data_IF_413829181575
#
_entry.id   IF_413829181575
#
_cell.length_a   1.000
_cell.length_b   1.000
_cell.length_c   1.000
_cell.angle_alpha   90.00
_cell.angle_beta   90.00
_cell.angle_gamma   90.00
#
_symmetry.space_group_name_H-M   'P 1'
#
loop_
_entity.id
_entity.type
_entity.pdbx_description
1 polymer ?
#
# COMPACT_ATOMS: atom_id res chain seq x y z
N UNK A 1 13.17 -3.52 -2.41
CA UNK A 1 11.92 -4.44 -3.08
C UNK A 1 10.71 -3.84 -3.04
N UNK A 2 9.89 -4.30 -4.15
CA UNK A 2 8.27 -3.51 -4.21
C UNK A 2 7.58 -4.92 -4.65
N UNK A 3 6.38 -5.17 -4.42
CA UNK A 3 5.27 -6.29 -3.92
C UNK A 3 4.32 -5.57 -4.42
N UNK A 4 4.03 -6.05 -5.76
CA UNK A 4 2.56 -5.52 -6.10
C UNK A 4 1.88 -7.20 -6.74
N UNK A 5 0.70 -6.66 -7.02
CA UNK A 5 -0.90 -7.60 -7.42
C UNK A 5 -0.48 -7.79 -9.03
N UNK A 6 -1.00 -8.44 -9.33
CA UNK A 6 -1.15 -9.00 -10.92
C UNK A 6 -2.01 -7.75 -11.79
N UNK A 7 -2.26 -6.94 -11.52
CA UNK A 7 -2.98 -5.83 -12.35
C UNK A 7 -2.06 -5.73 -13.66
N UNK A 8 -3.11 -5.54 -14.84
CA UNK A 8 -2.47 -5.39 -16.19
C UNK A 8 -1.48 -4.39 -16.40
N UNK A 9 -1.70 -3.01 -15.85
CA UNK A 9 -0.51 -2.57 -15.78
C UNK A 9 0.48 -2.56 -15.16
N UNK A 10 0.59 -3.19 -14.20
CA UNK A 10 2.02 -3.33 -13.32
C UNK A 10 2.60 -4.30 -14.22
N UNK A 11 1.97 -5.31 -15.07
CA UNK A 11 2.91 -6.64 -15.90
C UNK A 11 3.34 -6.39 -17.33
N UNK A 12 2.66 -4.90 -18.12
CA UNK A 12 2.37 -4.21 -19.17
C UNK A 12 4.00 -4.42 -19.18
N UNK A 13 4.40 -4.69 -20.68
CA UNK A 13 5.72 -4.54 -21.52
C UNK A 13 6.36 -3.33 -21.46
N UNK A 14 5.12 -1.95 -21.48
CA UNK A 14 5.32 -0.85 -21.36
C UNK A 14 5.93 -0.21 -20.41
N UNK A 15 6.26 -0.99 -18.89
CA UNK A 15 6.71 -0.35 -17.79
C UNK A 15 8.01 -0.68 -17.67
N UNK A 16 8.92 0.73 -17.45
CA UNK A 16 10.32 0.59 -17.46
C UNK A 16 10.75 0.72 -15.71
N UNK A 17 11.05 -0.62 -15.19
CA UNK A 17 11.53 -0.77 -13.80
C UNK A 17 12.87 0.03 -13.74
N UNK A 18 12.71 0.81 -12.75
CA UNK A 18 13.66 2.01 -12.85
C UNK A 18 15.12 1.16 -11.93
N UNK A 19 16.52 1.42 -12.28
CA UNK A 19 17.17 0.97 -11.74
C UNK A 19 17.57 0.69 -10.08
N UNK A 20 17.98 -0.40 -9.59
CA UNK A 20 18.13 -0.44 -7.60
C UNK A 20 16.64 -1.29 -7.47
N UNK A 21 15.33 -1.30 -8.20
CA UNK A 21 14.08 -1.67 -7.58
C UNK A 21 14.03 -3.13 -8.45
N UNK A 22 13.78 -4.16 -7.32
CA UNK A 22 13.43 -5.62 -7.97
C UNK A 22 11.73 -5.34 -7.36
N UNK A 23 11.32 -5.93 -8.18
CA UNK A 23 9.69 -6.12 -8.42
C UNK A 23 9.42 -7.67 -8.21
N UNK A 24 8.66 -7.84 -7.48
CA UNK A 24 8.01 -9.39 -6.87
C UNK A 24 6.20 -9.67 -7.16
N UNK A 25 6.00 -10.20 -8.32
CA UNK A 25 4.36 -10.50 -8.30
C UNK A 25 3.57 -11.20 -7.12
N UNK A 26 3.08 -10.80 -6.72
CA UNK A 26 1.98 -12.27 -5.39
C UNK A 26 1.17 -13.30 -6.42
N UNK A 27 0.95 -14.43 -5.66
CA UNK A 27 0.66 -15.51 -6.25
C UNK A 27 -1.25 -14.71 -6.15
N UNK A 28 -2.10 -14.71 -7.64
CA UNK A 28 -3.42 -14.57 -7.46
C UNK A 28 -4.17 -14.31 -6.42
N UNK A 29 -5.15 -13.43 -6.08
CA UNK A 29 -6.17 -13.84 -5.12
C UNK A 29 -5.44 -13.54 -3.72
N UNK A 30 -4.54 -13.24 -3.31
CA UNK A 30 -3.63 -12.90 -2.30
C UNK A 30 -3.45 -11.60 -1.76
N UNK A 31 -4.34 -10.76 -1.43
CA UNK A 31 -4.59 -9.38 -0.71
C UNK A 31 -3.77 -9.58 0.59
N UNK A 32 -4.22 -10.57 1.41
CA UNK A 32 -3.16 -10.66 2.30
C UNK A 32 -2.12 -10.61 2.48
N UNK A 33 -1.33 -10.79 1.42
CA UNK A 33 0.04 -10.67 1.72
C UNK A 33 0.90 -9.45 0.98
N UNK A 34 -0.34 -8.38 0.46
CA UNK A 34 0.36 -7.51 -0.24
C UNK A 34 0.44 -6.09 0.76
N UNK A 35 1.38 -5.91 1.27
CA UNK A 35 1.77 -4.34 2.38
C UNK A 35 0.70 -3.44 2.48
N UNK A 36 0.47 -3.21 0.81
CA UNK A 36 -0.46 -2.01 0.74
C UNK A 36 -1.62 -1.92 1.36
N UNK A 37 -2.20 -3.05 1.05
CA UNK A 37 -3.66 -3.62 1.45
C UNK A 37 -4.04 -3.95 2.89
N UNK A 38 -2.69 -4.54 3.40
CA UNK A 38 -3.36 -4.37 5.25
C UNK A 38 -2.94 -2.67 5.71
N UNK A 39 -2.59 -1.68 4.59
CA UNK A 39 -2.63 -0.71 5.72
C UNK A 39 -4.00 0.47 5.47
N UNK A 40 -4.97 -0.18 4.70
CA UNK A 40 -5.87 0.07 4.17
C UNK A 40 -7.10 0.53 5.70
N UNK A 41 -7.35 -0.50 6.37
CA UNK A 41 -8.03 -0.60 7.63
C UNK A 41 -7.49 1.15 8.35
N UNK A 42 -5.91 1.40 8.13
CA UNK A 42 -5.67 2.28 8.94
C UNK A 42 -5.64 3.77 8.42
N UNK A 43 -5.75 3.78 6.65
CA UNK A 43 -5.70 5.31 6.08
C UNK A 43 -7.20 5.12 6.13
N UNK A 44 -8.08 4.25 6.06
CA UNK A 44 -9.71 4.60 5.38
C UNK A 44 -10.17 5.14 7.31
N UNK A 45 -9.62 4.38 8.15
CA UNK A 45 -10.13 5.01 9.40
C UNK A 45 -10.64 6.34 9.58
N UNK A 46 -10.10 7.39 8.93
CA UNK A 46 -10.75 8.61 9.26
C UNK A 46 -11.96 9.20 8.30
N UNK A 47 -12.34 8.27 7.20
CA UNK A 47 -12.78 8.58 6.17
C UNK A 47 -14.05 7.86 5.65
N UNK A 48 -13.94 6.28 6.95
CA UNK A 48 -15.59 5.35 7.66
C UNK A 48 -16.79 6.42 7.74
N UNK A 49 -17.74 6.51 7.46
CA UNK A 49 -19.23 7.24 7.53
C UNK A 49 -18.83 8.18 7.55
N UNK A 50 -17.66 9.21 6.91
CA UNK A 50 -17.66 10.58 6.91
C UNK A 50 -18.50 10.84 5.04
N UNK A 51 -18.71 12.17 5.05
CA UNK A 51 -19.36 12.60 3.85
C UNK A 51 -18.65 14.28 3.49
N UNK A 52 -18.04 14.08 2.26
CA UNK A 52 -17.18 14.63 1.66
C UNK A 52 -17.55 15.43 0.18
N UNK A 53 -17.87 16.74 0.39
CA UNK A 53 -18.32 17.75 -0.51
C UNK A 53 -17.08 17.76 -2.05
N UNK A 54 -16.05 17.91 -1.98
CA UNK A 54 -15.33 17.89 -2.46
C UNK A 54 -14.01 16.48 -2.74
N UNK A 55 -13.30 16.05 -3.87
CA UNK A 55 -12.08 15.33 -3.95
C UNK A 55 -11.36 15.86 -2.97
N UNK A 56 -10.58 17.29 -2.99
CA UNK A 56 -9.79 18.21 -2.24
C UNK A 56 -10.13 17.67 -0.36
N UNK A 57 -11.52 17.68 -0.10
CA UNK A 57 -11.75 17.28 1.79
C UNK A 57 -11.11 16.49 2.01
N UNK A 58 -11.35 15.43 0.96
CA UNK A 58 -10.84 13.64 1.56
C UNK A 58 -9.52 13.45 0.71
N UNK A 59 -9.16 14.28 0.09
CA UNK A 59 -7.58 14.12 0.15
C UNK A 59 -7.05 14.90 1.02
N UNK A 60 -7.27 16.06 1.75
CA UNK A 60 -6.59 16.35 2.88
C UNK A 60 -6.80 15.84 3.95
N UNK A 61 -8.05 14.96 4.13
CA UNK A 61 -8.15 14.04 5.40
C UNK A 61 -6.57 12.82 4.96
N UNK A 62 -6.89 12.59 3.83
CA UNK A 62 -5.92 11.12 3.45
C UNK A 62 -4.31 11.65 3.58
N UNK A 63 -4.33 12.55 2.88
CA UNK A 63 -2.64 13.42 3.38
C UNK A 63 -2.48 13.87 5.00
N UNK A 64 -3.14 14.09 5.66
CA UNK A 64 -2.97 14.41 7.00
C UNK A 64 -3.09 12.81 8.04
N UNK A 65 -3.98 12.22 7.23
CA UNK A 65 -3.94 10.75 8.04
C UNK A 65 -2.20 10.32 7.55
N UNK A 66 -2.63 9.99 6.12
CA UNK A 66 -1.11 9.81 5.76
C UNK A 66 0.24 10.16 6.50
N UNK A 67 0.72 11.24 6.90
CA UNK A 67 1.74 11.98 7.83
C UNK A 67 1.50 11.36 9.48
N UNK A 68 0.20 11.20 9.44
CA UNK A 68 0.09 10.55 11.37
C UNK A 68 0.96 9.50 11.14
N UNK A 69 0.71 8.42 10.36
CA UNK A 69 0.99 7.35 10.30
C UNK A 69 2.38 6.71 9.56
N UNK A 70 3.38 7.66 8.83
CA UNK A 70 4.34 8.00 8.91
C UNK A 70 5.04 8.01 9.72
N UNK A 71 4.68 8.61 10.95
CA UNK A 71 4.89 8.30 12.45
C UNK A 71 5.46 7.31 13.60
N UNK A 72 4.23 6.63 12.80
CA UNK A 72 3.61 5.58 13.31
C UNK A 72 4.90 3.84 12.86
N UNK A 73 6.15 4.31 13.13
CA UNK A 73 7.04 3.50 12.03
C UNK A 73 6.82 1.91 12.41
N UNK A 74 6.91 1.71 14.07
CA UNK A 74 6.90 0.29 14.67
C UNK A 74 5.68 -0.05 14.66
N UNK A 75 4.31 0.29 14.67
CA UNK A 75 3.45 -0.01 14.21
C UNK A 75 2.92 -0.16 12.69
N UNK A 76 3.41 0.41 11.89
CA UNK A 76 3.19 -0.33 10.41
C UNK A 76 4.26 -1.24 10.37
N UNK A 77 5.80 -1.26 10.54
CA UNK A 77 6.42 -2.55 10.29
C UNK A 77 6.05 -3.78 10.83
N UNK A 78 5.52 -3.84 12.16
CA UNK A 78 4.69 -5.28 12.32
C UNK A 78 3.48 -5.42 12.01
N UNK A 79 2.91 -4.84 11.32
CA UNK A 79 1.74 -5.01 10.33
C UNK A 79 2.10 -5.52 9.08
N UNK A 80 3.33 -4.81 8.29
CA UNK A 80 3.60 -4.91 6.96
C UNK A 80 4.61 -6.16 6.86
N UNK A 81 5.55 -6.42 7.87
CA UNK A 81 7.08 -7.18 7.71
C UNK A 81 6.75 -8.27 7.50
N UNK A 82 6.46 -8.97 6.56
CA UNK A 82 6.09 -10.40 6.65
C UNK A 82 7.39 -11.16 7.03
N UNK A 83 8.02 -11.42 8.13
CA UNK A 83 9.47 -12.23 8.77
C UNK A 83 9.75 -13.89 8.11
N UNK A 84 8.81 -14.06 7.64
CA UNK A 84 8.64 -15.46 6.86
C UNK A 84 8.63 -15.06 5.22
N UNK A 85 8.63 -14.06 5.14
CA UNK A 85 8.59 -13.93 3.76
C UNK A 85 10.11 -13.70 2.84
N UNK A 86 10.62 -15.17 2.73
CA UNK A 86 12.29 -14.59 2.04
C UNK A 86 11.79 -15.00 0.58
N UNK A 87 13.10 -13.67 0.05
CA UNK A 87 13.44 -13.40 -1.04
C UNK A 87 14.43 -14.30 -1.66
N UNK A 88 14.58 -15.28 -2.63
CA UNK A 88 15.73 -15.37 -3.62
C UNK A 88 16.04 -14.51 -3.76
#
# INVERSE_FOLDING_TARGET
MLVEDNAGWHRSQKVKIPEGIIVKFLPPYSPELQPAERLWSLIDEPLVNESFKTIDEIEERLVTRCQLLHTMTSEIKNLTNYHWLTYD
#
